data_IF_871615572346
#
_entry.id   IF_871615572346
#
_cell.length_a   1.000
_cell.length_b   1.000
_cell.length_c   1.000
_cell.angle_alpha   90.00
_cell.angle_beta   90.00
_cell.angle_gamma   90.00
#
_symmetry.space_group_name_H-M   'P 1'
#
loop_
_entity.id
_entity.type
_entity.pdbx_description
1 polymer ?
#
# COMPACT_ATOMS: atom_id res chain seq x y z
N UNK A 1 32.45 -9.05 -17.64
CA UNK A 1 32.48 -8.02 -17.15
C UNK A 1 30.77 -8.21 -17.27
N UNK A 2 30.11 -8.16 -15.84
CA UNK A 2 28.81 -8.42 -15.54
C UNK A 2 27.96 -7.16 -15.85
N UNK A 3 27.53 -6.47 -16.74
CA UNK A 3 26.50 -5.17 -16.94
C UNK A 3 25.68 -5.74 -15.97
N UNK A 4 25.48 -4.93 -14.88
CA UNK A 4 24.60 -5.35 -13.92
C UNK A 4 23.67 -3.37 -15.00
N UNK A 5 22.62 -3.81 -14.97
CA UNK A 5 21.39 -3.78 -15.60
C UNK A 5 21.19 -2.13 -15.00
N UNK A 6 20.96 -1.07 -15.10
CA UNK A 6 21.61 0.36 -14.66
C UNK A 6 19.67 0.14 -13.76
N UNK A 7 20.43 0.45 -12.64
CA UNK A 7 18.96 0.30 -11.42
C UNK A 7 18.22 1.58 -11.68
N UNK A 8 16.74 0.90 -12.67
CA UNK A 8 15.68 1.63 -13.15
C UNK A 8 15.24 2.01 -11.18
N UNK A 9 15.35 3.57 -11.34
CA UNK A 9 15.05 4.61 -10.20
C UNK A 9 13.45 3.97 -9.75
N UNK A 10 13.73 3.50 -7.79
CA UNK A 10 12.37 3.04 -7.72
C UNK A 10 11.50 3.88 -7.45
N UNK A 11 10.27 3.92 -8.32
CA UNK A 11 9.40 5.33 -7.98
C UNK A 11 7.98 4.68 -7.13
N UNK A 12 7.88 5.62 -6.10
CA UNK A 12 6.62 5.37 -5.58
C UNK A 12 5.25 6.25 -5.86
N UNK A 13 4.11 5.94 -5.81
CA UNK A 13 2.84 7.03 -6.46
C UNK A 13 2.42 7.35 -4.71
N UNK A 14 2.05 8.74 -4.76
CA UNK A 14 1.69 9.30 -3.61
C UNK A 14 0.41 9.67 -3.87
N UNK A 15 -0.33 9.92 -3.39
CA UNK A 15 -1.88 9.91 -3.90
C UNK A 15 -2.37 11.06 -2.87
N UNK A 16 -2.82 12.30 -3.68
CA UNK A 16 -3.56 13.86 -2.97
C UNK A 16 -5.06 13.75 -2.90
N UNK A 17 -5.15 14.80 -1.42
CA UNK A 17 -6.22 14.91 -1.37
C UNK A 17 -7.97 15.29 -2.05
N UNK A 18 -6.81 16.03 -3.41
CA UNK A 18 -7.38 16.37 -5.01
C UNK A 18 -7.91 15.39 -5.57
N UNK A 19 -7.46 13.74 -5.32
CA UNK A 19 -7.52 12.85 -6.22
C UNK A 19 -6.49 12.58 -7.49
N UNK A 20 -5.78 13.35 -7.42
CA UNK A 20 -4.71 13.28 -8.26
C UNK A 20 -3.39 12.60 -7.86
N UNK A 21 -2.36 12.22 -8.45
CA UNK A 21 -1.46 11.42 -7.85
C UNK A 21 0.02 11.67 -8.56
N UNK A 22 1.15 11.53 -7.59
CA UNK A 22 2.18 11.88 -8.19
C UNK A 22 2.97 10.85 -7.60
N UNK A 23 4.24 10.94 -8.96
CA UNK A 23 5.12 9.62 -8.81
C UNK A 23 6.70 10.07 -8.27
N UNK A 24 6.93 9.25 -7.30
CA UNK A 24 8.12 10.26 -6.40
C UNK A 24 9.54 8.99 -6.91
N UNK A 25 10.46 9.20 -7.00
CA UNK A 25 11.62 8.81 -6.47
C UNK A 25 11.54 8.45 -5.27
N UNK A 26 11.85 6.98 -4.66
CA UNK A 26 12.20 6.57 -3.30
C UNK A 26 13.22 7.49 -2.21
N UNK A 27 14.10 7.71 -3.28
CA UNK A 27 14.94 8.04 -2.39
C UNK A 27 14.83 10.09 -1.92
N UNK A 28 13.59 10.57 -2.51
CA UNK A 28 13.38 11.66 -1.91
C UNK A 28 11.80 11.61 -1.41
N UNK A 29 11.24 10.60 -1.35
CA UNK A 29 9.81 10.11 -0.82
C UNK A 29 9.70 10.86 0.56
N UNK A 30 10.63 10.64 1.46
CA UNK A 30 10.93 11.03 2.79
C UNK A 30 10.20 12.85 2.77
N UNK A 31 11.45 12.86 2.33
CA UNK A 31 11.15 15.16 2.57
C UNK A 31 9.85 15.78 1.34
N UNK A 32 9.65 14.31 0.73
CA UNK A 32 7.82 14.84 0.12
C UNK A 32 6.98 14.53 0.56
N UNK A 33 6.94 13.33 1.66
CA UNK A 33 5.98 13.15 2.58
C UNK A 33 5.78 14.06 3.49
N UNK A 34 6.84 14.66 4.20
CA UNK A 34 6.92 16.23 5.36
C UNK A 34 6.89 17.25 4.69
N UNK A 35 7.09 17.77 3.85
CA UNK A 35 6.71 18.52 3.30
C UNK A 35 5.38 19.07 2.98
N UNK A 36 4.47 17.82 2.08
CA UNK A 36 2.91 17.85 1.82
C UNK A 36 2.34 17.35 2.59
N UNK A 37 2.56 16.67 3.42
CA UNK A 37 1.77 16.20 4.38
C UNK A 37 -0.06 16.35 4.58
N UNK A 38 -0.08 17.74 4.55
CA UNK A 38 -1.47 18.31 4.25
C UNK A 38 -1.92 18.33 3.34
N UNK A 39 -1.66 17.62 2.08
CA UNK A 39 -2.03 17.57 1.16
C UNK A 39 -2.46 16.05 0.29
N UNK A 40 -1.59 14.98 1.10
CA UNK A 40 -1.29 13.56 1.46
C UNK A 40 -3.04 13.24 1.61
N UNK A 41 -3.25 12.31 0.56
CA UNK A 41 -4.53 10.96 1.04
C UNK A 41 -4.09 10.21 1.88
N UNK A 42 -4.40 10.05 3.14
CA UNK A 42 -4.01 9.36 3.95
C UNK A 42 -4.83 7.78 3.58
N UNK A 43 -4.60 6.95 2.88
CA UNK A 43 -5.22 5.80 3.04
C UNK A 43 -5.21 4.79 3.79
N UNK A 44 -6.76 5.54 4.87
CA UNK A 44 -6.44 4.61 6.04
C UNK A 44 -7.15 2.99 5.39
N UNK A 45 -6.50 1.99 5.57
CA UNK A 45 -6.95 0.80 5.49
C UNK A 45 -8.30 0.04 5.51
N UNK A 46 -9.09 -0.17 4.92
CA UNK A 46 -10.28 -0.29 5.69
C UNK A 46 -10.13 -1.68 6.58
N UNK A 47 -10.02 -1.94 7.50
CA UNK A 47 -9.81 -3.19 8.33
C UNK A 47 -10.85 -4.22 7.93
N UNK A 48 -10.44 -4.77 6.87
CA UNK A 48 -11.36 -6.28 6.44
C UNK A 48 -11.81 -7.04 7.40
N UNK A 49 -11.67 -6.09 8.35
CA UNK A 49 -12.60 -7.85 9.98
C UNK A 49 -14.39 -7.42 9.31
N UNK A 50 -14.75 -9.06 7.91
CA UNK A 50 -15.58 -9.29 8.02
C UNK A 50 -15.46 -10.32 8.94
N UNK A 51 -16.22 -11.03 9.63
CA UNK A 51 -16.02 -12.54 9.93
C UNK A 51 -15.22 -13.06 9.06
N UNK A 52 -14.12 -13.59 9.64
CA UNK A 52 -13.07 -14.37 8.93
C UNK A 52 -13.78 -15.63 9.37
N UNK A 53 -15.07 -16.19 8.28
CA UNK A 53 -16.05 -17.17 7.95
C UNK A 53 -14.60 -18.13 8.02
N UNK A 54 -14.26 -18.79 9.21
CA UNK A 54 -13.23 -20.28 8.88
C UNK A 54 -14.38 -20.98 8.55
N UNK A 55 -13.87 -21.83 7.43
CA UNK A 55 -14.67 -22.72 6.71
C UNK A 55 -14.13 -23.91 7.09
N UNK A 56 -13.54 -23.93 8.39
CA UNK A 56 -13.01 -24.78 9.06
C UNK A 56 -14.18 -25.04 10.44
N UNK A 57 -15.08 -24.48 10.80
CA UNK A 57 -15.52 -24.59 11.80
C UNK A 57 -17.09 -25.43 11.07
N UNK A 58 -17.23 -25.67 10.02
CA UNK A 58 -18.52 -26.14 8.90
C UNK A 58 -18.07 -27.86 8.80
N UNK A 59 -16.92 -28.45 8.84
CA UNK A 59 -16.28 -29.56 8.50
C UNK A 59 -15.75 -30.44 9.90
N UNK A 60 -16.03 -29.57 10.73
CA UNK A 60 -15.53 -30.72 12.55
C UNK A 60 -17.23 -30.70 13.01
N UNK A 61 -18.40 -30.93 12.33
CA UNK A 61 -19.61 -30.56 13.51
C UNK A 61 -20.80 -32.48 12.82
N UNK A 62 -20.23 -33.26 12.76
CA UNK A 62 -21.51 -34.60 12.64
C UNK A 62 -22.01 -35.09 13.80
N UNK A 63 -22.89 -33.78 14.54
CA UNK A 63 -24.06 -33.79 14.67
C UNK A 63 -25.14 -32.36 14.75
N UNK A 64 -25.71 -32.31 13.83
CA UNK A 64 -26.91 -31.37 13.92
C UNK A 64 -28.18 -32.00 13.04
#
# INVERSE_FOLDING_TARGET
MVQIPEESELMATVFLKDGSKVSVPISELGEYLEANQDLIQVQKLKSRRGPIRSKIAAETNPAA
#
